data_IF_857450038728
#
_entry.id   IF_857450038728
#
_cell.length_a   1.000
_cell.length_b   1.000
_cell.length_c   1.000
_cell.angle_alpha   90.00
_cell.angle_beta   90.00
_cell.angle_gamma   90.00
#
_symmetry.space_group_name_H-M   'P 1'
#
loop_
_entity.id
_entity.type
_entity.pdbx_description
1 polymer ?
#
# COMPACT_ATOMS: atom_id res chain seq x y z
N UNK A 1 63.32 -5.17 -10.55
CA UNK A 1 62.53 -4.10 -9.09
C UNK A 1 61.18 -3.99 -10.44
N UNK A 2 59.90 -4.86 -9.78
CA UNK A 2 58.53 -5.10 -9.93
C UNK A 2 58.66 -3.43 -9.14
N UNK A 3 57.85 -3.12 -10.38
CA UNK A 3 56.51 -1.77 -9.30
C UNK A 3 55.45 -2.73 -9.62
N UNK A 4 54.24 -2.69 -8.49
CA UNK A 4 52.93 -3.49 -8.28
C UNK A 4 52.73 -2.13 -7.69
N UNK A 5 51.92 -1.58 -8.92
CA UNK A 5 50.87 -0.18 -9.02
C UNK A 5 49.83 -1.17 -8.47
N UNK A 6 49.49 -0.78 -7.12
CA UNK A 6 48.27 -1.38 -6.83
C UNK A 6 47.27 -0.36 -7.03
N UNK A 7 46.00 -0.59 -7.95
CA UNK A 7 44.87 0.09 -8.50
C UNK A 7 43.92 0.11 -7.39
N UNK A 8 43.74 0.97 -6.74
CA UNK A 8 42.70 0.78 -5.43
C UNK A 8 41.18 1.37 -6.11
N UNK A 9 40.71 0.61 -6.55
CA UNK A 9 39.18 0.75 -7.14
C UNK A 9 38.35 1.06 -6.21
N UNK A 10 38.04 2.33 -5.99
CA UNK A 10 37.46 3.30 -4.61
C UNK A 10 36.30 3.08 -5.71
N UNK A 11 35.07 2.01 -4.67
CA UNK A 11 33.85 1.90 -4.94
C UNK A 11 33.09 3.02 -4.36
N UNK A 12 32.63 4.35 -5.34
CA UNK A 12 32.07 5.64 -4.76
C UNK A 12 30.59 4.94 -4.71
N UNK A 13 30.05 3.85 -4.26
CA UNK A 13 28.50 3.68 -4.10
C UNK A 13 28.33 5.25 -3.70
N UNK A 14 26.99 5.40 -5.02
CA UNK A 14 26.32 6.85 -4.99
C UNK A 14 25.46 6.73 -3.72
N UNK A 15 25.04 8.39 -2.75
CA UNK A 15 24.74 8.23 -2.53
C UNK A 15 23.13 7.94 -2.34
N UNK A 16 22.28 7.17 -1.64
CA UNK A 16 20.90 7.18 -1.58
C UNK A 16 20.45 7.64 -0.33
N UNK A 17 18.89 7.47 -0.15
CA UNK A 17 17.80 7.63 0.87
C UNK A 17 16.63 7.89 0.51
N UNK A 18 15.64 7.75 1.13
CA UNK A 18 14.17 7.50 1.30
C UNK A 18 14.27 9.44 1.79
N UNK A 19 13.01 9.94 1.38
CA UNK A 19 12.31 11.23 1.60
C UNK A 19 11.28 10.70 2.50
N UNK A 20 10.57 11.58 2.86
CA UNK A 20 9.22 11.69 3.85
C UNK A 20 8.15 12.05 3.06
N UNK A 21 7.33 11.26 2.33
CA UNK A 21 5.91 11.25 2.34
C UNK A 21 4.70 11.98 3.53
N UNK A 22 3.91 12.88 2.67
CA UNK A 22 3.17 13.56 3.61
C UNK A 22 1.21 12.67 3.23
N UNK A 23 1.11 11.85 3.55
CA UNK A 23 -0.29 11.27 3.55
C UNK A 23 -1.54 11.45 4.49
N UNK A 24 -2.69 11.58 3.54
CA UNK A 24 -3.93 11.71 4.48
C UNK A 24 -4.42 10.25 5.45
N UNK A 25 -4.92 10.31 6.46
CA UNK A 25 -5.27 9.11 6.92
C UNK A 25 -6.25 8.63 6.47
N UNK A 26 -6.91 9.06 5.26
CA UNK A 26 -7.71 8.07 4.15
C UNK A 26 -6.72 7.78 2.74
N UNK A 27 -5.75 7.93 2.73
CA UNK A 27 -5.05 7.56 2.04
C UNK A 27 -4.47 8.77 0.24
N UNK A 28 -5.00 9.78 0.50
CA UNK A 28 -4.48 10.77 -0.45
C UNK A 28 -3.04 11.12 -0.51
N UNK A 29 -2.45 10.86 -1.13
CA UNK A 29 -0.68 11.70 -1.17
C UNK A 29 -0.81 12.62 -1.73
N UNK A 30 -0.03 13.69 -0.41
CA UNK A 30 -0.20 15.15 -0.61
C UNK A 30 1.30 15.34 -1.51
N UNK A 31 2.56 14.44 -1.18
CA UNK A 31 3.95 15.05 -1.31
C UNK A 31 4.50 13.57 -0.78
N UNK A 32 5.56 13.27 -1.76
CA UNK A 32 6.60 11.80 -1.57
C UNK A 32 7.48 12.32 -1.21
N UNK A 33 7.65 13.74 -1.14
CA UNK A 33 9.27 14.64 -1.42
C UNK A 33 8.75 15.82 -0.47
N UNK A 34 8.68 15.29 1.25
CA UNK A 34 8.23 16.45 1.68
C UNK A 34 9.77 17.52 2.10
N UNK A 35 10.95 16.33 2.35
CA UNK A 35 12.10 17.55 2.45
C UNK A 35 12.73 18.16 1.27
N UNK A 36 12.50 17.91 0.21
CA UNK A 36 12.56 18.69 -1.25
C UNK A 36 11.53 19.96 -1.35
N UNK A 37 10.24 19.63 -0.67
CA UNK A 37 8.86 20.45 -1.29
C UNK A 37 8.39 20.77 0.21
N UNK A 38 8.83 21.66 1.47
CA UNK A 38 8.42 21.98 2.73
C UNK A 38 7.38 22.46 2.95
N UNK A 39 6.79 23.29 1.69
CA UNK A 39 5.37 24.21 1.31
C UNK A 39 4.74 23.08 1.44
N UNK A 40 4.48 21.88 0.85
CA UNK A 40 3.64 20.93 0.97
C UNK A 40 2.99 20.47 1.93
N UNK A 41 3.72 20.91 3.55
CA UNK A 41 3.50 20.68 4.91
C UNK A 41 1.67 21.30 4.66
N UNK A 42 0.85 20.43 5.33
CA UNK A 42 -0.26 20.87 5.40
C UNK A 42 -0.81 19.84 6.73
N UNK A 43 -1.49 20.59 7.60
CA UNK A 43 -2.24 19.69 8.80
C UNK A 43 -3.48 18.65 8.17
N UNK A 44 -3.92 19.30 7.21
CA UNK A 44 -5.05 18.12 6.84
C UNK A 44 -5.40 18.45 5.47
N UNK A 45 -5.74 17.20 4.46
CA UNK A 45 -6.12 17.42 3.12
C UNK A 45 -7.36 17.95 2.88
N UNK A 46 -6.82 18.59 1.33
CA UNK A 46 -7.63 19.79 0.51
C UNK A 46 -8.56 18.50 -0.35
N UNK A 47 -8.50 17.67 -0.31
CA UNK A 47 -9.83 16.42 -1.08
C UNK A 47 -10.67 16.33 -0.28
N UNK A 48 -10.51 15.63 1.40
CA UNK A 48 -11.31 15.07 1.88
C UNK A 48 -11.52 15.96 3.84
N UNK A 49 -10.30 16.70 3.26
CA UNK A 49 -10.76 17.18 4.77
C UNK A 49 -9.87 16.20 6.18
N UNK A 50 -9.52 15.13 6.08
CA UNK A 50 -8.83 14.20 6.94
C UNK A 50 -7.48 14.82 7.39
N UNK A 51 -7.04 14.24 8.55
CA UNK A 51 -5.58 14.69 8.74
C UNK A 51 -4.54 14.51 7.88
N UNK A 52 -3.23 14.86 8.06
CA UNK A 52 -2.00 14.23 7.44
C UNK A 52 -1.24 13.34 8.75
N UNK A 53 -0.20 12.74 7.47
CA UNK A 53 0.54 12.13 8.67
C UNK A 53 2.13 11.72 7.65
N UNK A 54 3.08 11.72 8.22
CA UNK A 54 4.56 11.87 7.57
C UNK A 54 4.98 10.85 8.01
N UNK A 55 4.66 10.44 9.37
CA UNK A 55 5.25 9.07 10.26
C UNK A 55 3.78 8.02 10.60
N UNK A 56 4.18 6.55 10.75
CA UNK A 56 3.78 5.62 11.08
C UNK A 56 3.11 6.00 12.75
N UNK A 57 1.44 6.10 13.04
CA UNK A 57 1.30 5.94 14.01
C UNK A 57 1.78 5.00 15.25
N UNK A 58 1.86 3.71 15.06
CA UNK A 58 2.06 2.84 15.57
C UNK A 58 3.82 2.64 16.39
N UNK A 59 4.95 3.43 15.66
CA UNK A 59 5.91 3.07 15.74
C UNK A 59 7.19 4.23 15.39
N UNK A 60 6.33 5.35 14.99
CA UNK A 60 6.47 6.86 14.12
C UNK A 60 8.02 6.76 13.42
N UNK A 61 8.18 5.84 12.57
CA UNK A 61 8.91 6.03 11.72
C UNK A 61 8.79 6.77 10.74
N UNK A 62 9.33 7.40 9.66
CA UNK A 62 8.61 8.66 8.82
C UNK A 62 8.01 7.54 7.69
N UNK A 63 7.47 7.84 6.88
CA UNK A 63 6.54 6.85 6.04
C UNK A 63 7.69 7.03 4.81
N UNK A 64 7.86 6.08 4.20
CA UNK A 64 8.83 6.25 2.65
C UNK A 64 8.53 6.84 1.96
N UNK A 65 9.28 8.22 1.16
CA UNK A 65 8.46 8.33 -0.04
C UNK A 65 9.39 8.25 -1.06
N UNK A 66 9.89 9.13 -2.02
CA UNK A 66 10.97 9.15 -2.92
C UNK A 66 12.01 8.48 -2.49
N UNK A 67 12.69 7.67 -3.60
CA UNK A 67 13.71 7.04 -3.14
C UNK A 67 15.12 7.87 -4.03
N UNK A 68 15.83 8.92 -3.59
CA UNK A 68 16.66 10.11 -4.41
C UNK A 68 17.52 9.30 -4.26
N UNK A 69 18.49 9.28 -5.16
CA UNK A 69 19.94 8.47 -5.98
C UNK A 69 20.33 9.56 -6.63
N UNK A 70 21.89 10.11 -6.13
CA UNK A 70 22.54 11.22 -6.27
C UNK A 70 23.29 10.71 -8.13
N UNK A 71 22.75 11.71 -9.16
CA UNK A 71 23.13 11.35 -10.48
C UNK A 71 22.30 11.23 -11.06
N UNK A 72 20.59 10.56 -10.80
CA UNK A 72 19.67 9.54 -11.46
C UNK A 72 18.63 10.12 -11.21
N UNK A 73 17.89 10.76 -12.18
CA UNK A 73 16.29 11.22 -12.91
C UNK A 73 15.63 9.92 -12.62
N UNK A 74 14.92 9.57 -11.94
CA UNK A 74 13.84 8.33 -12.25
C UNK A 74 12.43 9.22 -12.08
N UNK A 75 11.71 8.99 -13.36
CA UNK A 75 10.57 9.36 -13.50
C UNK A 75 9.42 8.07 -12.61
N UNK A 76 9.48 7.86 -11.90
CA UNK A 76 8.50 6.30 -11.67
C UNK A 76 7.09 7.30 -10.81
N UNK A 77 5.73 6.62 -10.96
CA UNK A 77 4.77 6.96 -9.86
C UNK A 77 5.17 6.95 -8.53
N UNK A 78 4.80 7.70 -7.97
CA UNK A 78 4.85 6.87 -6.29
C UNK A 78 3.37 6.01 -5.90
N UNK A 79 4.11 4.58 -5.32
CA UNK A 79 2.85 3.67 -4.63
C UNK A 79 3.24 4.27 -3.23
N UNK A 80 1.43 4.10 -2.95
CA UNK A 80 1.03 3.86 -1.67
C UNK A 80 1.57 3.24 -1.18
N UNK A 81 2.02 3.28 0.00
CA UNK A 81 2.33 1.92 0.84
C UNK A 81 1.45 1.58 1.86
N UNK A 82 1.20 -0.03 1.88
CA UNK A 82 -0.22 -0.39 2.75
C UNK A 82 0.06 -0.96 4.30
N UNK A 83 1.26 -0.72 4.08
CA UNK A 83 2.15 -1.46 5.56
C UNK A 83 3.53 -0.51 5.89
N UNK A 84 3.66 -0.76 6.78
CA UNK A 84 4.80 0.30 7.47
C UNK A 84 5.77 -0.77 7.14
N UNK A 85 7.07 0.09 6.59
CA UNK A 85 8.51 -0.58 6.52
C UNK A 85 9.51 -1.30 7.92
N UNK A 86 8.79 -0.15 8.32
CA UNK A 86 9.46 -0.46 10.13
C UNK A 86 9.04 -1.52 11.30
N UNK A 87 7.87 -1.48 11.06
CA UNK A 87 6.89 -1.96 12.20
C UNK A 87 6.09 -3.42 11.25
N UNK A 88 5.94 -3.03 10.37
CA UNK A 88 4.77 -3.97 9.34
C UNK A 88 3.31 -3.80 9.88
N UNK A 89 3.07 -2.90 10.76
CA UNK A 89 1.47 -2.59 10.57
C UNK A 89 1.00 -1.86 9.17
N UNK A 90 -0.54 -1.98 9.49
CA UNK A 90 -0.93 -1.49 8.41
C UNK A 90 -1.16 -0.14 9.04
N UNK A 91 -1.09 0.92 7.37
CA UNK A 91 -1.63 2.40 7.49
C UNK A 91 -2.75 2.67 8.18
N UNK A 92 -3.25 3.93 8.38
CA UNK A 92 -4.48 4.12 8.71
C UNK A 92 -5.38 4.16 7.69
N UNK A 93 -5.05 4.01 6.15
CA UNK A 93 -5.96 3.97 4.76
C UNK A 93 -6.08 2.90 4.50
N UNK A 94 -5.04 1.62 5.15
CA UNK A 94 -5.24 0.41 4.20
C UNK A 94 -6.29 -0.02 5.58
N UNK A 95 -6.21 0.20 6.81
CA UNK A 95 -7.51 -0.32 8.07
C UNK A 95 -8.62 0.00 7.29
N UNK A 96 -9.04 1.93 7.13
CA UNK A 96 -10.39 2.51 6.66
C UNK A 96 -10.52 1.31 5.74
N UNK A 97 -9.76 1.41 4.55
CA UNK A 97 -9.82 0.34 3.84
C UNK A 97 -10.56 -1.08 3.79
N UNK A 98 -10.13 -1.76 4.61
CA UNK A 98 -10.62 -2.65 4.56
C UNK A 98 -11.85 -3.16 5.49
N UNK A 99 -12.06 -2.13 6.34
CA UNK A 99 -13.01 -1.74 7.21
C UNK A 99 -14.43 -1.74 6.49
N UNK A 100 -14.08 -0.46 5.42
CA UNK A 100 -15.34 -0.84 4.40
C UNK A 100 -15.44 -1.96 3.76
N UNK A 101 -14.59 -2.37 2.87
CA UNK A 101 -14.97 -3.61 2.80
C UNK A 101 -15.64 -4.81 3.32
N UNK A 102 -14.97 -4.87 4.63
CA UNK A 102 -15.59 -5.85 5.40
C UNK A 102 -16.94 -5.47 6.47
N UNK A 103 -17.48 -4.07 6.03
CA UNK A 103 -19.05 -3.53 6.31
C UNK A 103 -19.78 -3.65 5.04
N UNK A 104 -19.51 -3.68 4.25
CA UNK A 104 -19.76 -4.20 2.68
C UNK A 104 -20.12 -5.50 2.82
N UNK A 105 -19.17 -5.99 3.12
CA UNK A 105 -19.56 -7.80 3.27
C UNK A 105 -20.72 -8.42 4.33
N UNK A 106 -20.74 -7.59 5.19
CA UNK A 106 -21.54 -7.77 6.23
C UNK A 106 -23.11 -7.76 6.10
N UNK A 107 -23.12 -6.37 5.24
CA UNK A 107 -24.16 -6.14 4.94
C UNK A 107 -24.94 -6.89 3.37
N UNK A 108 -24.07 -8.52 3.43
CA UNK A 108 -24.40 -8.76 2.00
C UNK A 108 -25.35 -10.09 2.14
N UNK A 109 -26.67 -10.03 2.12
CA UNK A 109 -27.69 -10.84 2.20
C UNK A 109 -27.67 -12.08 2.00
N UNK A 110 -26.75 -12.14 0.73
CA UNK A 110 -27.12 -13.74 -0.34
C UNK A 110 -25.51 -14.49 0.24
N UNK A 111 -24.45 -13.91 1.21
CA UNK A 111 -23.65 -14.92 1.66
C UNK A 111 -24.12 -15.65 3.30
N UNK A 112 -23.88 -16.46 3.37
CA UNK A 112 -24.10 -16.88 4.84
C UNK A 112 -23.28 -16.30 5.84
N UNK A 113 -23.15 -16.19 7.67
CA UNK A 113 -22.39 -15.83 7.71
C UNK A 113 -20.89 -16.17 7.80
N UNK A 114 -20.77 -17.50 8.07
CA UNK A 114 -19.50 -18.35 7.45
C UNK A 114 -18.66 -18.30 6.17
N UNK A 115 -19.61 -17.79 5.28
CA UNK A 115 -18.99 -17.06 3.98
C UNK A 115 -18.43 -16.00 4.01
N UNK A 116 -19.29 -14.87 4.81
CA UNK A 116 -18.64 -13.72 5.05
C UNK A 116 -17.33 -14.16 5.47
N UNK A 117 -17.29 -14.41 6.92
CA UNK A 117 -15.78 -14.63 7.31
C UNK A 117 -14.70 -14.69 6.43
N UNK A 118 -15.02 -16.19 5.62
CA UNK A 118 -14.14 -17.08 4.71
C UNK A 118 -13.29 -15.93 3.93
N UNK A 119 -14.62 -14.95 3.21
CA UNK A 119 -14.43 -13.70 2.30
C UNK A 119 -13.20 -12.50 2.63
N UNK A 120 -14.19 -12.29 3.87
CA UNK A 120 -12.95 -11.40 4.56
C UNK A 120 -11.44 -11.95 4.53
N UNK A 121 -11.66 -12.88 5.45
CA UNK A 121 -9.91 -13.77 5.59
C UNK A 121 -9.65 -13.90 4.13
N UNK A 122 -9.81 -14.16 3.23
CA UNK A 122 -9.39 -14.31 2.24
C UNK A 122 -9.01 -13.09 1.09
N UNK A 123 -9.56 -11.67 1.28
CA UNK A 123 -8.97 -10.73 1.55
C UNK A 123 -8.36 -10.13 2.25
N UNK A 124 -7.49 -10.11 3.25
CA UNK A 124 -6.58 -10.38 3.93
C UNK A 124 -5.71 -10.49 3.70
N UNK A 125 -5.12 -12.49 3.14
CA UNK A 125 -4.78 -12.90 2.57
C UNK A 125 -4.06 -12.77 1.39
N UNK A 126 -4.84 -12.10 0.67
CA UNK A 126 -4.74 -11.72 -1.36
C UNK A 126 -4.11 -9.97 -0.56
N UNK A 127 -4.48 -9.07 0.10
CA UNK A 127 -3.54 -7.41 0.29
C UNK A 127 -2.29 -7.89 1.12
N UNK A 128 -2.14 -9.16 1.96
CA UNK A 128 -1.10 -9.14 2.65
C UNK A 128 0.00 -10.35 1.45
N UNK A 129 -0.62 -10.50 0.76
CA UNK A 129 0.35 -11.77 -0.40
C UNK A 129 1.01 -12.81 0.75
N UNK A 130 0.00 -13.27 1.43
CA UNK A 130 0.86 -14.99 2.42
C UNK A 130 0.55 -15.89 1.21
N UNK A 131 1.65 -16.76 1.84
CA UNK A 131 1.93 -18.19 1.49
C UNK A 131 -0.05 -18.76 1.21
N UNK A 132 -0.77 -18.18 1.47
CA UNK A 132 -2.26 -18.80 1.21
C UNK A 132 -2.93 -18.08 0.26
N UNK A 133 -2.15 -17.29 -0.65
CA UNK A 133 -2.86 -16.34 -1.70
C UNK A 133 -3.25 -17.19 -2.33
N UNK A 134 -3.18 -18.34 -3.10
CA UNK A 134 -3.93 -19.34 -4.32
C UNK A 134 -5.12 -19.42 -3.77
N UNK A 135 -4.66 -20.31 -2.16
CA UNK A 135 -6.39 -20.80 -1.66
C UNK A 135 -7.30 -19.66 -1.69
N UNK A 136 -6.94 -18.53 -0.96
CA UNK A 136 -7.76 -17.26 -0.89
C UNK A 136 -7.95 -16.37 -2.00
N UNK A 137 -6.93 -16.78 -3.78
CA UNK A 137 -8.28 -16.32 -4.66
C UNK A 137 -8.93 -17.19 -4.85
N UNK A 138 -8.83 -18.86 -4.96
CA UNK A 138 -10.14 -19.94 -4.50
C UNK A 138 -11.57 -19.88 -4.09
N UNK A 139 -11.24 -19.14 -2.94
CA UNK A 139 -12.02 -18.51 -1.71
C UNK A 139 -12.74 -17.43 -3.11
N UNK A 140 -11.86 -16.20 -2.80
CA UNK A 140 -12.14 -14.73 -3.21
C UNK A 140 -13.16 -14.97 -4.75
N UNK A 141 -12.81 -15.71 -5.87
CA UNK A 141 -13.63 -15.98 -6.81
C UNK A 141 -15.10 -16.64 -6.28
N UNK A 142 -15.01 -17.72 -6.20
CA UNK A 142 -16.19 -18.83 -5.45
C UNK A 142 -17.19 -17.81 -4.71
N UNK A 143 -16.73 -16.46 -3.87
CA UNK A 143 -17.70 -15.97 -2.80
C UNK A 143 -18.26 -14.93 -3.57
N UNK A 144 -17.27 -13.96 -4.65
CA UNK A 144 -17.57 -13.01 -5.02
C UNK A 144 -18.89 -12.79 -6.62
N UNK A 145 -18.33 -14.26 -7.05
CA UNK A 145 -19.87 -14.86 -7.85
C UNK A 145 -21.44 -14.69 -7.24
N UNK A 146 -21.27 -15.58 -5.46
CA UNK A 146 -22.44 -15.64 -5.01
C UNK A 146 -22.64 -14.17 -4.15
N UNK A 147 -21.74 -13.06 -4.17
CA UNK A 147 -22.25 -12.02 -3.68
C UNK A 147 -23.29 -10.93 -4.38
N UNK A 148 -22.79 -11.03 -5.82
CA UNK A 148 -24.06 -10.30 -6.63
C UNK A 148 -23.53 -9.12 -6.93
N UNK A 149 -23.66 -8.63 -8.17
CA UNK A 149 -23.31 -7.70 -8.73
C UNK A 149 -23.12 -6.28 -8.28
N UNK A 150 -24.04 -6.12 -7.54
CA UNK A 150 -24.75 -4.64 -6.58
C UNK A 150 -23.46 -4.60 -5.61
N UNK A 151 -23.28 -5.84 -4.80
CA UNK A 151 -22.10 -5.78 -3.81
C UNK A 151 -20.65 -5.62 -4.48
N UNK A 152 -20.71 -6.17 -5.62
CA UNK A 152 -19.21 -6.50 -6.18
C UNK A 152 -18.72 -4.95 -6.91
N UNK A 153 -19.48 -4.33 -6.90
CA UNK A 153 -19.52 -2.76 -7.91
C UNK A 153 -18.88 -2.03 -6.90
N UNK A 154 -19.36 -2.21 -5.57
CA UNK A 154 -19.04 -1.17 -4.37
C UNK A 154 -17.79 -1.64 -3.98
N UNK A 155 -17.73 -2.76 -3.88
CA UNK A 155 -16.16 -3.28 -3.32
C UNK A 155 -15.07 -3.38 -4.05
N UNK A 156 -15.24 -3.89 -5.72
CA UNK A 156 -14.17 -3.67 -6.94
C UNK A 156 -13.28 -2.13 -6.94
N UNK A 157 -13.95 -1.06 -6.63
CA UNK A 157 -13.07 -0.03 -6.64
C UNK A 157 -11.92 0.48 -5.30
N UNK A 158 -12.36 -0.58 -4.31
CA UNK A 158 -11.62 -0.25 -2.79
C UNK A 158 -10.63 -1.12 -2.82
N UNK A 159 -10.63 -2.67 -3.51
CA UNK A 159 -10.03 -3.61 -3.83
C UNK A 159 -9.03 -3.05 -4.55
N UNK A 160 -9.41 -2.53 -5.86
CA UNK A 160 -7.99 -1.78 -7.04
C UNK A 160 -7.32 -1.31 -5.93
N UNK A 161 -7.28 -0.31 -4.83
CA UNK A 161 -5.92 0.63 -4.08
C UNK A 161 -5.67 -0.74 -2.75
N UNK A 162 -6.16 -1.74 -2.85
CA UNK A 162 -5.68 -2.85 -1.61
C UNK A 162 -4.95 -3.61 -1.99
N UNK A 163 -5.09 -3.71 -3.57
CA UNK A 163 -4.87 -5.01 -4.31
C UNK A 163 -3.13 -5.00 -5.50
N UNK A 164 -2.01 -5.28 -5.16
CA UNK A 164 -0.81 -5.29 -6.61
C UNK A 164 -1.70 -5.53 -7.67
N UNK A 165 -0.43 -5.46 -8.35
CA UNK A 165 -0.37 -5.54 -10.11
C UNK A 165 -0.93 -6.87 -9.99
N UNK A 166 0.08 -7.90 -9.49
CA UNK A 166 -0.01 -9.08 -9.98
C UNK A 166 -1.24 -9.74 -9.03
N UNK A 167 -1.86 -9.49 -8.08
CA UNK A 167 -3.31 -10.11 -7.49
C UNK A 167 -4.67 -9.03 -8.28
N UNK A 168 -4.96 -8.30 -8.47
CA UNK A 168 -5.62 -7.96 -10.20
C UNK A 168 -5.68 -8.42 -11.28
N UNK A 169 -3.89 -8.92 -11.54
CA UNK A 169 -4.34 -9.95 -12.34
C UNK A 169 -4.69 -11.25 -12.71
N UNK A 170 -4.20 -12.34 -11.16
CA UNK A 170 -4.51 -12.93 -10.88
C UNK A 170 -6.23 -12.83 -10.71
N UNK A 171 -7.10 -11.68 -10.01
CA UNK A 171 -8.24 -11.73 -10.05
C UNK A 171 -9.10 -11.56 -11.33
N UNK A 172 -8.44 -11.28 -12.35
CA UNK A 172 -9.21 -10.39 -13.55
C UNK A 172 -9.65 -9.30 -13.38
N UNK A 173 -9.10 -8.05 -12.48
CA UNK A 173 -9.55 -6.93 -12.04
C UNK A 173 -9.06 -5.60 -12.88
#
# INVERSE_FOLDING_TARGET
MRIITRIYVVSMKAKSWYETALICLNGHVITSRLESFPEMLTPRCSRCGETTTSKCPHCQAGIRGYHYIEGVIAIAPYVLPLFCHNCGNPYPWTERKMDAVNRIIDLNKKLKESEKEKLKKAIDELVKETPNQDLAVMIFKKLVQKMGKETWELIKPILIELLSEIMKQKLGL
#
